data_IF_865129368257
#
_entry.id   IF_865129368257
#
_cell.length_a   1.000
_cell.length_b   1.000
_cell.length_c   1.000
_cell.angle_alpha   90.00
_cell.angle_beta   90.00
_cell.angle_gamma   90.00
#
_symmetry.space_group_name_H-M   'P 1'
#
loop_
_entity.id
_entity.type
_entity.pdbx_description
1 polymer ?
#
# COMPACT_ATOMS: atom_id res chain seq x y z
N UNK A 1 6.07 13.13 6.96
CA UNK A 1 5.33 12.56 6.18
C UNK A 1 5.28 12.08 4.71
N UNK A 2 5.50 10.41 4.87
CA UNK A 2 6.14 10.58 3.34
C UNK A 2 4.56 10.26 2.61
N UNK A 3 4.48 10.73 1.44
CA UNK A 3 3.19 10.24 0.50
C UNK A 3 2.68 9.25 -0.81
N UNK A 4 2.13 8.42 -0.52
CA UNK A 4 2.95 7.23 -1.83
C UNK A 4 0.80 7.71 -2.13
N UNK A 5 1.13 7.27 -3.78
CA UNK A 5 -0.16 7.60 -5.18
C UNK A 5 -0.89 6.08 -4.77
N UNK A 6 -2.03 5.94 -4.19
CA UNK A 6 -2.18 4.44 -4.76
C UNK A 6 -3.31 4.47 -6.08
N UNK A 7 -2.29 3.31 -6.83
CA UNK A 7 -2.85 3.29 -8.27
C UNK A 7 -3.70 2.13 -8.26
N UNK A 8 -3.73 0.83 -7.15
CA UNK A 8 -4.20 -0.08 -7.27
C UNK A 8 -5.25 -0.24 -5.92
N UNK A 9 -6.15 -1.37 -6.06
CA UNK A 9 -6.86 -1.98 -4.64
C UNK A 9 -7.79 -2.80 -5.26
N UNK A 10 -7.59 -4.09 -4.70
CA UNK A 10 -8.90 -4.90 -4.57
C UNK A 10 -8.94 -5.20 -2.90
N UNK A 11 -10.21 -6.32 -2.72
CA UNK A 11 -10.92 -6.30 -1.72
C UNK A 11 -10.36 -7.94 -1.47
N UNK A 12 -9.74 -8.01 0.07
CA UNK A 12 -9.27 -9.15 0.28
C UNK A 12 -9.99 -9.67 1.41
N UNK A 13 -10.63 -10.19 1.47
CA UNK A 13 -11.73 -10.79 2.39
C UNK A 13 -12.27 -9.87 3.30
N UNK A 14 -11.79 -9.54 4.84
CA UNK A 14 -12.03 -8.03 5.48
C UNK A 14 -10.90 -6.88 5.12
N UNK A 15 -9.80 -7.16 4.46
CA UNK A 15 -8.89 -6.61 4.36
C UNK A 15 -8.59 -6.02 2.79
N UNK A 16 -7.73 -5.02 2.69
CA UNK A 16 -7.59 -4.66 1.09
C UNK A 16 -6.34 -4.39 0.91
N UNK A 17 -5.99 -5.13 -0.11
CA UNK A 17 -4.54 -5.14 -1.20
C UNK A 17 -4.75 -4.03 -2.07
N UNK A 18 -3.43 -3.08 -1.73
CA UNK A 18 -3.44 -1.62 -2.09
C UNK A 18 -2.12 -2.07 -2.95
N UNK A 19 -1.88 -1.17 -3.88
CA UNK A 19 -0.71 -1.19 -4.80
C UNK A 19 -0.63 0.20 -4.76
N UNK A 20 0.36 0.81 -4.66
CA UNK A 20 1.06 2.25 -4.68
C UNK A 20 2.11 2.18 -6.01
N UNK A 21 2.17 3.48 -6.05
CA UNK A 21 3.25 4.04 -6.76
C UNK A 21 4.44 4.65 -6.15
N UNK A 22 5.52 3.76 -6.21
CA UNK A 22 6.85 4.84 -5.59
C UNK A 22 7.66 3.28 -4.82
N UNK A 23 8.54 3.66 -4.57
CA UNK A 23 9.91 2.57 -4.16
C UNK A 23 9.17 2.84 -2.19
N UNK A 24 8.50 1.97 -1.47
CA UNK A 24 8.26 1.83 -0.35
C UNK A 24 9.22 1.20 0.79
N UNK A 25 10.27 1.75 0.80
CA UNK A 25 11.40 0.77 1.85
C UNK A 25 10.83 1.29 3.02
N UNK A 26 9.79 2.43 3.38
CA UNK A 26 9.20 2.67 4.73
C UNK A 26 7.89 1.40 5.22
N UNK A 27 7.64 0.57 4.43
CA UNK A 27 6.54 -0.36 5.06
C UNK A 27 7.09 -1.87 5.24
N UNK A 28 6.81 -2.08 6.43
CA UNK A 28 6.58 -3.27 7.21
C UNK A 28 5.53 -3.54 7.66
N UNK A 29 5.44 -4.99 7.96
CA UNK A 29 4.28 -5.21 9.20
C UNK A 29 4.34 -4.93 10.21
N UNK A 30 3.30 -4.52 10.95
CA UNK A 30 2.88 -3.42 12.01
C UNK A 30 2.93 -2.27 11.93
N UNK A 31 3.36 -1.78 10.47
CA UNK A 31 3.51 -0.50 10.51
C UNK A 31 1.84 0.24 10.19
N UNK A 32 1.51 1.58 11.10
CA UNK A 32 0.77 2.47 11.15
C UNK A 32 0.65 2.96 10.16
N UNK A 33 -0.54 3.28 8.98
CA UNK A 33 -0.39 3.88 8.48
C UNK A 33 -1.91 4.98 8.28
N UNK A 34 -1.65 6.06 7.58
CA UNK A 34 -2.93 6.90 7.50
C UNK A 34 -3.43 7.11 5.99
N UNK A 35 -4.62 7.34 5.86
CA UNK A 35 -5.50 7.98 4.71
C UNK A 35 -6.08 9.69 4.43
N UNK A 36 -5.88 9.92 3.38
CA UNK A 36 -6.11 11.45 3.32
C UNK A 36 -6.80 12.10 4.26
N UNK A 37 -7.72 11.32 5.29
CA UNK A 37 -9.07 11.63 6.24
C UNK A 37 -8.02 11.63 7.35
N UNK A 38 -6.74 10.72 7.35
CA UNK A 38 -6.50 10.67 9.05
C UNK A 38 -6.73 9.68 9.52
N UNK A 39 -7.57 8.59 9.03
CA UNK A 39 -8.05 7.40 9.15
C UNK A 39 -6.82 6.59 9.54
N UNK A 40 -6.61 5.83 10.96
CA UNK A 40 -5.49 5.14 10.50
C UNK A 40 -5.70 3.37 10.03
N UNK A 41 -4.65 2.71 9.35
CA UNK A 41 -4.55 1.28 8.72
C UNK A 41 -3.31 0.88 9.78
N UNK A 42 -3.53 -0.76 9.63
CA UNK A 42 -2.04 -1.53 9.65
C UNK A 42 -1.62 -1.84 8.76
N UNK A 43 -0.43 -1.96 8.26
CA UNK A 43 0.27 -3.17 7.03
C UNK A 43 0.16 -4.39 7.52
N UNK A 44 -0.26 -5.31 7.02
CA UNK A 44 -0.25 -6.48 7.45
C UNK A 44 0.97 -7.48 6.68
N UNK A 45 1.36 -6.95 5.53
CA UNK A 45 1.91 -7.59 4.62
C UNK A 45 2.40 -6.88 3.62
N UNK A 46 3.84 -6.96 2.95
CA UNK A 46 4.11 -6.12 1.74
C UNK A 46 4.85 -7.17 0.83
N UNK A 47 4.47 -6.96 -0.24
CA UNK A 47 4.58 -7.38 -1.80
C UNK A 47 4.90 -6.66 -2.57
N UNK A 48 5.99 -7.29 -3.47
CA UNK A 48 7.04 -6.83 -4.64
C UNK A 48 6.11 -7.53 -5.78
N UNK A 49 5.51 -6.66 -6.80
CA UNK A 49 4.59 -7.45 -8.11
C UNK A 49 5.37 -8.17 -8.52
N UNK A 50 5.35 -9.43 -9.49
CA UNK A 50 5.91 -10.44 -10.03
C UNK A 50 5.72 -9.92 -11.55
N UNK A 51 6.67 -9.17 -11.97
CA UNK A 51 6.36 -9.42 -13.60
C UNK A 51 7.58 -9.95 -14.19
N UNK A 52 7.34 -9.65 -15.81
CA UNK A 52 8.25 -9.18 -16.52
C UNK A 52 9.82 -8.20 -16.80
N UNK A 53 9.08 -6.93 -16.32
CA UNK A 53 9.58 -6.04 -16.54
C UNK A 53 9.94 -5.61 -15.34
N UNK A 54 10.82 -5.49 -14.73
CA UNK A 54 12.28 -5.11 -13.91
C UNK A 54 11.80 -3.79 -13.39
N UNK A 55 11.79 -3.03 -14.18
CA UNK A 55 11.74 -1.03 -14.08
C UNK A 55 10.28 -1.00 -13.46
N UNK A 56 9.40 -1.42 -13.89
CA UNK A 56 7.93 -1.13 -13.32
C UNK A 56 7.81 -1.57 -11.79
N UNK A 57 8.42 -3.06 -11.64
CA UNK A 57 8.02 -3.69 -10.20
C UNK A 57 8.93 -2.58 -9.24
N UNK A 58 9.95 -1.91 -9.91
CA UNK A 58 10.96 -1.13 -9.18
C UNK A 58 10.42 -0.26 -8.64
N UNK A 59 9.45 0.08 -9.47
CA UNK A 59 8.55 1.50 -8.85
C UNK A 59 7.25 1.62 -8.13
N UNK A 60 6.37 0.44 -8.08
CA UNK A 60 5.29 0.02 -6.92
C UNK A 60 5.68 -1.15 -6.15
N UNK A 61 4.73 -0.37 -5.21
CA UNK A 61 5.05 -1.72 -3.93
C UNK A 61 3.36 -2.14 -3.68
N UNK A 62 3.10 -3.46 -3.30
CA UNK A 62 1.93 -3.44 -2.70
C UNK A 62 1.63 -4.04 -1.58
N UNK A 63 0.61 -3.97 -0.80
CA UNK A 63 0.84 -3.77 0.53
C UNK A 63 -0.76 -4.89 1.02
N UNK A 64 -0.79 -5.84 1.82
CA UNK A 64 -2.08 -6.34 2.55
C UNK A 64 -2.18 -4.91 3.71
N UNK A 65 -3.45 -4.54 4.11
CA UNK A 65 -3.69 -3.69 4.94
C UNK A 65 -4.94 -4.19 5.72
N UNK A 66 -5.35 -4.14 7.17
CA UNK A 66 -6.71 -4.12 7.88
C UNK A 66 -7.74 -3.69 7.71
N UNK A 67 -8.59 -4.40 6.61
CA UNK A 67 -9.77 -3.43 7.29
C UNK A 67 -10.34 -2.75 5.68
N UNK A 68 -10.97 -1.78 4.91
CA UNK A 68 -11.77 -1.62 3.93
C UNK A 68 -10.63 0.18 3.92
N UNK A 69 -10.05 0.18 3.19
CA UNK A 69 -9.06 1.15 2.44
C UNK A 69 -9.80 1.71 0.95
N UNK A 70 -10.32 3.01 0.63
CA UNK A 70 -10.75 3.66 -0.10
C UNK A 70 -9.74 5.08 -0.87
N UNK A 71 -9.10 5.42 -0.04
CA UNK A 71 -8.50 6.20 -0.66
C UNK A 71 -7.95 6.41 -1.71
N UNK A 72 -7.35 7.70 -2.25
CA UNK A 72 -6.18 7.71 -3.06
C UNK A 72 -4.97 7.98 -2.83
N UNK A 73 -4.77 8.78 -1.67
CA UNK A 73 -3.48 8.52 -0.95
C UNK A 73 -3.02 7.84 0.28
N UNK A 74 -1.92 7.31 0.30
CA UNK A 74 -1.45 6.80 1.47
C UNK A 74 -0.15 7.60 2.28
N UNK A 75 -0.46 7.94 3.47
CA UNK A 75 0.62 8.79 4.51
C UNK A 75 1.41 7.32 5.52
N UNK A 76 2.41 7.97 5.55
CA UNK A 76 2.96 6.90 6.47
C UNK A 76 4.39 8.47 7.45
#
# INVERSE_FOLDING_TARGET
MTVFKVIGRMSVGDNTAIVVDGKGNLFHNGVGILDENGKPYEVLSVGMDSGVNVEEMLNKTSLLIEGNFVSSKLFI
#
